data_IF_968954493724
#
_entry.id   IF_968954493724
#
_cell.length_a   1.000
_cell.length_b   1.000
_cell.length_c   1.000
_cell.angle_alpha   90.00
_cell.angle_beta   90.00
_cell.angle_gamma   90.00
#
_symmetry.space_group_name_H-M   'P 1'
#
loop_
_entity.id
_entity.type
_entity.pdbx_description
1 polymer ?
#
# COMPACT_ATOMS: atom_id res chain seq x y z
N UNK A 1 19.66 37.24 -7.71
CA UNK A 1 19.59 38.35 -8.65
C UNK A 1 18.50 38.25 -9.70
N UNK A 2 18.33 39.40 -9.78
CA UNK A 2 16.79 39.49 -10.71
C UNK A 2 16.99 39.46 -12.22
N UNK A 3 16.27 39.10 -13.03
CA UNK A 3 15.91 39.39 -14.43
C UNK A 3 16.36 40.08 -14.49
N UNK A 4 16.41 41.44 -14.40
CA UNK A 4 17.07 43.17 -15.07
C UNK A 4 18.31 42.74 -15.07
N UNK A 5 18.98 41.96 -13.98
CA UNK A 5 20.77 41.28 -14.14
C UNK A 5 21.40 41.27 -15.37
N UNK A 6 20.43 40.27 -16.14
CA UNK A 6 20.65 39.49 -17.21
C UNK A 6 20.36 40.16 -18.40
N UNK A 7 19.64 40.87 -18.50
CA UNK A 7 19.46 42.18 -19.41
C UNK A 7 20.24 42.94 -19.74
N UNK A 8 21.04 43.10 -18.67
CA UNK A 8 22.16 44.83 -18.70
C UNK A 8 23.03 43.75 -19.31
N UNK A 9 23.29 42.18 -19.17
CA UNK A 9 24.47 41.44 -19.78
C UNK A 9 23.99 40.74 -21.30
N UNK A 10 23.01 41.24 -21.72
CA UNK A 10 22.70 40.35 -23.50
C UNK A 10 22.44 39.37 -22.93
N UNK A 11 22.22 38.50 -21.54
CA UNK A 11 21.88 36.98 -21.80
C UNK A 11 20.12 36.78 -21.98
N UNK A 12 20.07 37.05 -23.38
CA UNK A 12 18.60 36.52 -23.39
C UNK A 12 18.16 35.01 -23.40
N UNK A 13 18.57 33.95 -22.99
CA UNK A 13 18.05 32.67 -22.36
C UNK A 13 17.75 32.81 -20.52
N UNK A 14 18.05 34.13 -20.59
CA UNK A 14 17.83 33.85 -18.65
C UNK A 14 16.12 34.15 -18.52
N UNK A 15 15.45 34.48 -19.73
CA UNK A 15 14.43 35.17 -19.81
C UNK A 15 12.96 33.88 -19.78
N UNK A 16 13.66 32.74 -20.88
CA UNK A 16 12.45 31.59 -21.06
C UNK A 16 12.73 30.83 -19.91
N UNK A 17 14.39 30.75 -18.66
CA UNK A 17 14.72 29.93 -17.73
C UNK A 17 14.01 30.70 -16.39
N UNK A 18 13.58 32.07 -16.41
CA UNK A 18 12.88 32.43 -15.27
C UNK A 18 11.31 32.27 -15.41
N UNK A 19 11.11 32.59 -16.52
CA UNK A 19 9.29 32.11 -16.95
C UNK A 19 9.23 30.41 -16.27
N UNK A 20 9.70 29.77 -16.76
CA UNK A 20 9.94 28.28 -16.33
C UNK A 20 10.00 27.89 -14.81
N UNK A 21 10.91 28.73 -14.37
CA UNK A 21 11.11 28.55 -12.67
C UNK A 21 10.13 29.73 -12.15
N UNK A 22 9.62 30.65 -12.25
CA UNK A 22 8.39 31.37 -11.79
C UNK A 22 6.71 30.01 -12.02
N UNK A 23 6.74 29.45 -13.59
CA UNK A 23 5.80 28.35 -13.26
C UNK A 23 5.66 27.48 -12.62
N UNK A 24 6.87 27.16 -12.17
CA UNK A 24 7.41 25.60 -11.19
C UNK A 24 7.43 26.13 -10.09
N UNK A 25 7.37 27.23 -9.38
CA UNK A 25 7.27 28.13 -8.64
C UNK A 25 5.61 28.29 -8.05
N UNK A 26 4.87 28.18 -9.19
CA UNK A 26 3.54 28.61 -9.21
C UNK A 26 2.91 27.11 -9.32
N UNK A 27 3.42 26.33 -9.53
CA UNK A 27 2.36 24.90 -9.23
C UNK A 27 2.81 23.99 -8.23
N UNK A 28 3.48 25.14 -7.11
CA UNK A 28 4.28 23.64 -5.84
C UNK A 28 3.31 23.54 -5.00
N UNK A 29 1.97 24.82 -5.25
CA UNK A 29 0.57 24.99 -3.97
C UNK A 29 -0.82 24.28 -5.11
N UNK A 30 -0.12 23.96 -6.11
CA UNK A 30 -1.90 23.85 -6.68
C UNK A 30 -2.16 22.31 -6.71
N UNK A 31 -3.28 22.19 -6.13
CA UNK A 31 -4.03 21.12 -5.90
C UNK A 31 -4.20 20.28 -7.21
N UNK A 32 -4.97 20.58 -8.41
CA UNK A 32 -4.86 19.74 -8.89
C UNK A 32 -3.64 19.15 -9.83
N UNK A 33 -2.51 19.43 -9.52
CA UNK A 33 -1.41 19.22 -9.73
C UNK A 33 -0.42 18.29 -8.75
N UNK A 34 -1.15 17.48 -7.62
CA UNK A 34 -0.92 16.39 -6.55
C UNK A 34 -1.76 15.75 -6.39
N UNK A 35 -1.25 15.02 -5.90
CA UNK A 35 -1.67 13.58 -5.02
C UNK A 35 -2.35 13.92 -3.81
N UNK A 36 -3.21 13.24 -3.86
CA UNK A 36 -4.37 13.82 -2.31
C UNK A 36 -3.72 13.16 -1.21
N UNK A 37 -2.91 11.65 -1.32
CA UNK A 37 -2.15 11.51 -0.10
C UNK A 37 -0.66 11.16 -0.13
N UNK A 38 0.27 10.97 0.58
CA UNK A 38 1.23 10.85 0.64
C UNK A 38 1.46 9.44 0.56
N UNK A 39 3.10 8.99 -0.14
CA UNK A 39 3.16 7.25 -0.72
C UNK A 39 3.47 6.67 1.36
N UNK A 40 4.15 7.58 2.48
CA UNK A 40 4.18 7.23 3.48
C UNK A 40 2.75 7.03 3.81
N UNK A 41 1.81 7.73 3.87
CA UNK A 41 0.73 7.51 4.33
C UNK A 41 0.01 5.67 3.46
N UNK A 42 -0.32 6.33 2.56
CA UNK A 42 -0.44 4.99 1.59
C UNK A 42 0.30 3.94 2.05
N UNK A 43 1.22 3.09 2.71
CA UNK A 43 1.88 2.29 3.56
C UNK A 43 1.24 1.60 4.78
N UNK A 44 0.57 3.16 5.37
CA UNK A 44 -0.36 2.67 6.40
C UNK A 44 -1.94 2.71 6.63
N UNK A 45 -2.67 2.86 5.05
CA UNK A 45 -3.67 2.77 5.16
C UNK A 45 -4.16 1.19 5.11
N UNK A 46 -3.57 0.09 5.25
CA UNK A 46 -3.85 -1.20 5.26
C UNK A 46 -3.55 -1.72 6.65
N UNK A 47 -3.05 -1.38 7.67
CA UNK A 47 -2.45 -0.81 8.50
C UNK A 47 -3.27 -0.75 10.08
N UNK A 48 -4.56 -0.61 9.58
CA UNK A 48 -5.13 0.26 10.79
C UNK A 48 -6.72 -0.83 10.84
N UNK A 49 -7.19 -1.27 11.40
CA UNK A 49 -8.68 -1.60 11.62
C UNK A 49 -9.76 -1.07 12.20
N UNK A 50 -10.22 -0.28 11.52
CA UNK A 50 -11.40 1.32 11.44
C UNK A 50 -12.19 0.18 12.69
N UNK A 51 -12.54 -0.73 13.11
CA UNK A 51 -13.43 -1.20 14.26
C UNK A 51 -13.32 -0.67 15.40
N UNK A 52 -11.50 -1.04 15.52
CA UNK A 52 -11.38 -1.49 16.48
C UNK A 52 -9.73 -0.49 17.07
N UNK A 53 -9.57 0.37 16.08
CA UNK A 53 -8.54 1.58 15.93
C UNK A 53 -7.13 1.00 16.17
N UNK A 54 -6.84 -0.68 15.92
CA UNK A 54 -5.14 -1.37 16.23
C UNK A 54 -4.32 -1.54 15.17
N UNK A 55 -3.40 -1.55 14.68
CA UNK A 55 -2.63 -1.59 13.38
C UNK A 55 -2.63 -3.35 13.08
N UNK A 56 -3.64 -2.99 12.15
CA UNK A 56 -2.51 -4.13 11.11
C UNK A 56 -1.37 -4.71 11.31
N UNK A 57 -0.15 -4.95 12.16
CA UNK A 57 0.19 -6.19 12.28
C UNK A 57 0.01 -7.33 12.15
N UNK A 58 0.56 -7.92 10.40
CA UNK A 58 0.27 -9.17 10.41
C UNK A 58 0.35 -10.36 11.42
N UNK A 59 1.60 -9.71 12.42
CA UNK A 59 1.64 -10.52 13.82
C UNK A 59 0.45 -10.63 14.51
N UNK A 60 -0.72 -9.74 14.64
CA UNK A 60 -1.42 -9.18 15.99
C UNK A 60 -2.74 -10.43 15.41
N UNK A 61 -2.74 -10.68 14.44
CA UNK A 61 -3.72 -11.62 13.93
C UNK A 61 -4.06 -13.24 14.35
N UNK A 62 -2.80 -13.46 15.57
CA UNK A 62 -2.37 -14.60 16.22
C UNK A 62 -2.12 -14.21 17.85
N UNK A 63 -2.99 -12.75 17.84
CA UNK A 63 -2.85 -12.24 19.31
C UNK A 63 -4.46 -11.67 19.62
N UNK A 64 -5.45 -12.27 18.95
CA UNK A 64 -7.00 -12.06 19.28
C UNK A 64 -7.36 -13.23 20.26
N UNK A 65 -6.78 -13.56 21.05
CA UNK A 65 -6.86 -14.34 22.47
C UNK A 65 -6.40 -13.53 23.95
N UNK A 66 -5.36 -12.53 23.72
CA UNK A 66 -5.38 -11.57 25.14
C UNK A 66 -5.23 -10.12 24.76
N UNK A 67 -6.71 -10.22 25.04
CA UNK A 67 -6.91 -8.50 25.83
C UNK A 67 -6.55 -8.77 26.96
N UNK A 68 -5.94 -7.78 28.03
CA UNK A 68 -5.65 -7.03 28.89
C UNK A 68 -5.13 -5.77 28.52
N UNK A 69 -6.06 -4.73 29.22
CA UNK A 69 -6.36 -3.12 29.56
C UNK A 69 -4.88 -3.00 29.92
N UNK A 70 -4.21 -2.24 29.10
CA UNK A 70 -3.31 -0.58 29.59
C UNK A 70 -3.22 0.17 28.41
N UNK A 71 -4.29 1.16 28.57
CA UNK A 71 -4.20 2.57 28.20
C UNK A 71 -3.19 3.49 27.93
N UNK A 72 -2.36 3.15 26.53
CA UNK A 72 -1.34 3.97 26.36
C UNK A 72 -1.71 4.96 25.45
N UNK A 73 -1.86 6.06 25.33
CA UNK A 73 -2.21 7.18 24.54
C UNK A 73 -0.88 7.48 23.32
N UNK A 74 -1.20 6.48 22.38
CA UNK A 74 -0.25 6.71 21.42
C UNK A 74 -0.91 7.73 20.32
N UNK A 75 -0.08 8.86 20.08
CA UNK A 75 -0.83 10.24 19.64
C UNK A 75 -0.88 9.74 17.93
N UNK A 76 -2.00 9.46 17.65
CA UNK A 76 -2.80 9.02 16.36
C UNK A 76 -2.08 10.28 15.69
N UNK A 77 -1.61 10.28 14.35
CA UNK A 77 -1.14 10.93 13.19
C UNK A 77 -2.13 11.00 11.89
N UNK A 78 -3.65 11.53 12.20
CA UNK A 78 -4.59 11.44 11.50
C UNK A 78 -4.69 12.76 10.76
N UNK A 79 -4.79 12.52 9.19
CA UNK A 79 -5.16 13.63 8.54
C UNK A 79 -5.41 15.12 8.99
N UNK A 80 -6.64 14.47 10.09
CA UNK A 80 -7.03 15.59 10.80
C UNK A 80 -7.76 15.35 12.08
N UNK A 81 -7.21 15.62 13.10
CA UNK A 81 -7.56 15.95 14.66
C UNK A 81 -8.94 16.59 14.97
N UNK A 82 -9.62 16.04 15.21
CA UNK A 82 -11.07 16.55 15.65
C UNK A 82 -11.89 17.54 14.57
N UNK A 83 -11.46 17.06 13.43
CA UNK A 83 -11.83 17.56 11.74
C UNK A 83 -10.95 19.58 11.55
N UNK A 84 -9.35 19.27 11.64
CA UNK A 84 -8.67 20.34 11.46
C UNK A 84 -6.96 19.45 11.57
N UNK A 85 -6.39 20.06 10.33
CA UNK A 85 -5.08 18.92 10.17
C UNK A 85 -4.48 19.67 11.05
N UNK A 86 -3.37 18.47 11.45
CA UNK A 86 -2.39 18.54 12.16
C UNK A 86 -0.73 19.39 11.69
N UNK A 87 -1.01 20.02 11.16
CA UNK A 87 0.60 20.78 10.50
C UNK A 87 -0.46 21.83 9.18
N UNK A 88 0.55 23.00 9.31
CA UNK A 88 0.04 24.45 9.06
C UNK A 88 -0.15 24.39 7.26
N UNK A 89 0.97 23.91 6.48
CA UNK A 89 0.76 23.33 5.38
C UNK A 89 0.06 22.71 4.65
N UNK A 90 -0.92 22.60 3.72
CA UNK A 90 -1.24 22.03 2.84
C UNK A 90 -0.36 20.74 2.32
N UNK A 91 -0.21 19.61 2.85
CA UNK A 91 0.49 18.72 2.91
C UNK A 91 0.38 17.55 1.35
N UNK A 92 -0.44 18.12 0.19
CA UNK A 92 -0.84 17.32 -0.88
C UNK A 92 0.74 16.74 -0.82
N UNK A 93 0.75 15.77 -1.81
CA UNK A 93 1.51 14.85 -1.94
C UNK A 93 2.44 14.65 -2.67
N UNK A 94 2.99 13.91 -3.56
CA UNK A 94 3.82 14.14 -5.02
C UNK A 94 3.25 14.79 -5.83
N UNK A 95 4.05 15.75 -7.03
CA UNK A 95 3.17 16.11 -8.10
C UNK A 95 2.66 14.49 -8.73
N UNK A 96 1.43 14.70 -9.39
CA UNK A 96 0.71 13.48 -9.96
C UNK A 96 1.55 13.38 -11.21
N UNK A 97 1.41 12.43 -12.18
CA UNK A 97 1.78 11.84 -13.23
C UNK A 97 1.82 13.53 -14.50
N UNK A 98 0.16 13.68 -14.47
CA UNK A 98 0.12 14.84 -15.32
C UNK A 98 0.68 15.95 -15.19
N UNK A 99 1.31 16.35 -13.97
CA UNK A 99 1.79 17.69 -13.44
C UNK A 99 3.28 17.43 -13.99
N UNK A 100 3.68 15.82 -13.71
CA UNK A 100 5.19 15.88 -14.08
C UNK A 100 5.33 15.68 -15.92
N UNK A 101 4.24 15.32 -16.58
CA UNK A 101 4.09 15.74 -17.93
C UNK A 101 4.05 17.20 -17.90
N UNK A 102 3.19 17.46 -17.39
CA UNK A 102 3.51 19.41 -17.71
C UNK A 102 4.31 20.28 -17.47
N UNK A 103 4.90 19.79 -16.73
CA UNK A 103 6.22 20.20 -16.06
C UNK A 103 7.77 19.88 -17.24
N UNK A 104 7.85 18.47 -17.61
CA UNK A 104 8.61 17.75 -18.83
C UNK A 104 8.13 18.88 -19.75
N UNK A 105 7.17 18.86 -20.77
CA UNK A 105 6.45 19.32 -22.08
C UNK A 105 7.31 20.82 -21.31
N UNK A 106 6.45 21.83 -20.76
CA UNK A 106 7.23 23.04 -20.40
C UNK A 106 8.97 23.48 -20.18
N UNK A 107 9.57 22.41 -19.85
CA UNK A 107 10.42 22.69 -19.45
C UNK A 107 10.99 21.69 -20.99
N UNK A 108 11.24 20.92 -21.51
CA UNK A 108 11.76 21.06 -23.22
C UNK A 108 11.39 22.51 -23.96
N UNK A 109 10.29 23.51 -24.14
CA UNK A 109 9.74 24.24 -24.62
C UNK A 109 10.96 25.24 -24.22
N UNK A 110 10.69 25.74 -22.75
CA UNK A 110 11.99 26.74 -22.64
C UNK A 110 12.95 26.64 -22.93
N UNK A 111 13.57 25.09 -22.80
CA UNK A 111 14.98 24.52 -22.99
C UNK A 111 15.02 25.02 -24.93
N UNK A 112 14.05 24.88 -25.48
CA UNK A 112 14.59 25.21 -26.96
C UNK A 112 13.99 26.53 -27.21
N UNK A 113 13.47 27.25 -26.43
CA UNK A 113 13.35 29.05 -26.40
C UNK A 113 14.59 29.55 -25.77
N UNK A 114 15.25 29.27 -24.80
CA UNK A 114 16.40 29.34 -24.14
C UNK A 114 17.68 28.96 -25.06
N UNK A 115 17.84 28.19 -25.99
CA UNK A 115 19.26 28.08 -26.98
C UNK A 115 20.24 26.58 -25.22
N UNK A 116 19.26 26.11 -24.53
CA UNK A 116 20.05 25.56 -23.85
C UNK A 116 19.39 24.36 -23.39
N UNK A 117 20.29 23.31 -23.31
CA UNK A 117 19.77 21.49 -22.80
C UNK A 117 20.06 21.58 -21.47
N UNK A 118 19.21 21.33 -20.97
CA UNK A 118 19.19 21.23 -19.06
C UNK A 118 18.14 20.20 -19.14
N UNK A 119 17.81 19.50 -20.18
CA UNK A 119 17.39 18.16 -19.89
C UNK A 119 17.42 17.43 -21.14
N UNK A 120 18.51 16.22 -20.76
CA UNK A 120 19.45 15.62 -22.19
C UNK A 120 18.37 14.53 -22.49
N UNK A 121 18.27 14.09 -23.54
CA UNK A 121 17.70 12.66 -23.95
C UNK A 121 17.99 11.38 -22.87
N UNK A 122 19.23 11.48 -22.17
CA UNK A 122 19.37 10.01 -21.53
C UNK A 122 18.01 10.47 -20.38
N UNK A 123 18.22 11.60 -19.64
CA UNK A 123 17.13 12.43 -18.40
C UNK A 123 15.84 11.92 -18.97
N UNK A 124 15.34 12.19 -20.42
CA UNK A 124 14.24 11.62 -20.90
C UNK A 124 13.76 10.02 -20.55
N UNK A 125 15.14 9.46 -21.20
CA UNK A 125 14.73 8.00 -20.83
C UNK A 125 14.82 7.63 -19.36
N UNK A 126 15.36 8.27 -18.68
CA UNK A 126 15.58 7.74 -16.84
C UNK A 126 13.72 8.09 -16.20
N UNK A 127 13.66 9.71 -16.58
CA UNK A 127 11.94 10.05 -16.21
C UNK A 127 10.73 9.30 -17.09
N UNK A 128 10.88 8.38 -17.96
CA UNK A 128 9.98 7.46 -18.70
C UNK A 128 10.03 5.86 -17.85
N UNK A 129 11.69 5.83 -17.53
CA UNK A 129 11.44 4.19 -16.75
C UNK A 129 10.76 4.50 -14.98
N UNK A 130 11.15 5.80 -14.30
CA UNK A 130 10.84 6.21 -13.17
C UNK A 130 9.47 6.43 -13.09
N UNK A 131 8.60 7.18 -14.50
CA UNK A 131 7.12 7.04 -14.43
C UNK A 131 6.40 6.13 -14.68
N UNK A 132 7.01 4.88 -15.48
CA UNK A 132 6.64 3.47 -15.31
C UNK A 132 6.58 2.58 -14.26
N UNK A 133 7.57 2.75 -13.30
CA UNK A 133 7.96 2.53 -12.15
C UNK A 133 7.02 2.52 -10.77
N UNK A 134 7.17 4.47 -11.09
CA UNK A 134 6.12 4.88 -9.99
C UNK A 134 5.04 5.14 -10.07
N UNK A 135 4.21 4.82 -11.28
CA UNK A 135 3.03 5.60 -11.37
C UNK A 135 2.41 5.01 -12.71
N UNK A 136 2.69 3.78 -12.95
CA UNK A 136 2.32 2.81 -14.06
C UNK A 136 1.95 3.44 -15.37
N UNK A 137 2.86 4.43 -15.99
CA UNK A 137 2.67 5.14 -17.08
C UNK A 137 3.11 4.37 -18.01
N UNK A 138 2.54 4.15 -19.42
CA UNK A 138 2.42 3.63 -20.54
C UNK A 138 3.27 4.33 -21.51
N UNK A 139 4.18 3.89 -22.04
CA UNK A 139 5.08 4.57 -23.00
C UNK A 139 4.10 4.88 -24.15
N UNK A 140 3.91 6.13 -23.99
CA UNK A 140 3.79 7.41 -25.28
C UNK A 140 4.29 8.58 -25.32
N UNK A 141 4.89 8.45 -26.15
CA UNK A 141 5.98 9.67 -27.41
C UNK A 141 4.89 11.12 -27.13
N UNK A 142 3.58 11.00 -26.78
CA UNK A 142 3.07 12.37 -27.08
C UNK A 142 3.20 12.92 -25.60
N UNK A 143 3.82 12.35 -24.40
CA UNK A 143 3.81 13.19 -23.25
C UNK A 143 4.90 13.20 -23.09
N UNK A 144 6.21 13.24 -24.07
CA UNK A 144 7.57 13.70 -24.32
C UNK A 144 8.15 14.50 -24.72
N UNK A 145 6.80 14.82 -25.95
CA UNK A 145 6.99 16.20 -26.93
C UNK A 145 7.27 17.15 -26.21
N UNK A 146 8.26 18.45 -27.12
CA UNK A 146 7.87 19.78 -26.69
C UNK A 146 6.57 20.39 -26.78
N UNK A 147 5.80 20.89 -25.99
CA UNK A 147 4.70 21.42 -26.41
C UNK A 147 5.05 22.94 -25.14
N UNK A 148 5.00 23.61 -25.72
CA UNK A 148 3.95 24.68 -24.60
C UNK A 148 2.45 24.48 -24.21
N UNK A 149 2.47 24.24 -22.46
CA UNK A 149 1.01 24.29 -21.92
C UNK A 149 1.18 25.12 -20.98
N UNK A 150 -0.03 26.30 -21.17
CA UNK A 150 -0.32 27.17 -20.63
C UNK A 150 -0.81 27.39 -18.82
N UNK A 151 -0.25 27.91 -17.84
CA UNK A 151 -0.47 27.53 -17.06
C UNK A 151 -1.84 28.46 -16.68
N UNK A 152 -3.13 28.01 -16.09
CA UNK A 152 -3.90 28.51 -15.99
C UNK A 152 -4.33 28.92 -14.61
N UNK A 153 -3.15 28.83 -13.47
CA UNK A 153 -3.34 29.14 -12.19
C UNK A 153 -3.51 28.54 -11.25
N UNK A 154 -3.11 28.28 -10.05
CA UNK A 154 -3.17 27.46 -8.77
C UNK A 154 -4.62 27.37 -8.20
N UNK A 155 -4.83 26.53 -9.02
CA UNK A 155 -5.93 26.03 -7.13
C UNK A 155 -5.47 25.61 -5.77
N UNK A 156 -5.39 26.43 -4.57
CA UNK A 156 -5.19 26.36 -3.84
C UNK A 156 -5.77 26.53 -2.36
N UNK A 157 -6.24 24.99 -2.28
CA UNK A 157 -6.76 24.94 -0.70
C UNK A 157 -6.15 25.34 0.55
N UNK A 158 -6.92 25.41 1.49
CA UNK A 158 -6.42 25.53 2.97
C UNK A 158 -6.54 24.08 3.91
N UNK A 159 -5.77 24.39 5.26
CA UNK A 159 -6.03 23.46 6.11
C UNK A 159 -7.10 22.52 6.20
N UNK A 160 -8.20 23.18 6.17
CA UNK A 160 -9.62 22.70 5.81
C UNK A 160 -10.52 22.38 4.32
N UNK A 161 -9.35 22.03 3.79
CA UNK A 161 -9.65 21.69 2.44
C UNK A 161 -11.05 22.83 1.79
N UNK A 162 -10.79 23.94 2.30
CA UNK A 162 -11.54 24.71 1.55
C UNK A 162 -10.69 25.88 0.50
N UNK A 163 -11.27 26.75 0.10
CA UNK A 163 -10.43 27.29 -1.04
C UNK A 163 -9.97 28.63 -0.37
N UNK A 164 -8.51 28.73 -0.59
CA UNK A 164 -7.85 29.73 -0.05
C UNK A 164 -7.64 30.83 -1.03
N UNK A 165 -8.45 32.20 -0.69
CA UNK A 165 -8.72 33.21 -1.59
C UNK A 165 -7.77 33.78 -2.05
N UNK A 166 -6.67 34.09 -0.69
CA UNK A 166 -5.29 34.94 -1.44
C UNK A 166 -4.25 34.04 -1.72
N UNK A 167 -4.29 32.95 -2.17
CA UNK A 167 -2.93 32.29 -2.44
C UNK A 167 -3.67 31.71 -4.07
N UNK A 168 -5.15 31.35 -3.57
CA UNK A 168 -5.40 30.88 -5.38
C UNK A 168 -5.33 32.03 -6.33
N UNK A 169 -4.75 31.37 -7.49
CA UNK A 169 -4.43 32.31 -8.43
C UNK A 169 -5.03 32.39 -10.18
N UNK A 170 -6.19 31.35 -9.83
CA UNK A 170 -7.27 31.00 -11.12
C UNK A 170 -7.87 32.02 -11.68
N UNK A 171 -7.93 32.58 -12.83
CA UNK A 171 -8.37 33.66 -13.54
C UNK A 171 -10.10 33.96 -13.61
N UNK A 172 -10.41 34.93 -13.09
CA UNK A 172 -12.63 34.56 -13.20
C UNK A 172 -12.73 33.41 -12.21
N UNK A 173 -12.40 32.80 -11.59
CA UNK A 173 -12.60 31.99 -10.46
C UNK A 173 -14.02 32.22 -10.14
N UNK A 174 -15.07 31.92 -10.08
CA UNK A 174 -16.37 31.83 -9.83
C UNK A 174 -16.40 30.76 -8.80
N UNK A 175 -17.08 31.39 -7.48
CA UNK A 175 -17.05 30.90 -6.15
C UNK A 175 -18.64 31.58 -6.12
N UNK A 176 -19.46 29.87 -5.41
CA UNK A 176 -20.89 30.48 -5.34
C UNK A 176 -20.63 29.60 -3.65
N UNK A 177 -21.09 30.37 -2.42
CA UNK A 177 -21.89 29.47 -0.94
C UNK A 177 -22.45 28.30 -1.29
N UNK A 178 -23.27 28.33 -2.35
CA UNK A 178 -24.27 27.05 -2.53
C UNK A 178 -23.73 25.54 -2.56
N UNK A 179 -22.11 25.95 -3.70
CA UNK A 179 -21.07 24.82 -3.61
C UNK A 179 -20.15 24.51 -2.62
N UNK A 180 -20.35 25.07 -1.96
CA UNK A 180 -19.80 24.56 -0.29
C UNK A 180 -20.80 23.87 0.37
N UNK A 181 -21.99 24.00 0.39
CA UNK A 181 -23.10 23.65 1.42
C UNK A 181 -23.45 21.93 0.76
N UNK A 182 -23.54 20.81 1.82
CA UNK A 182 -23.62 19.95 1.82
C UNK A 182 -25.41 19.66 1.04
N UNK A 183 -25.94 20.53 1.41
CA UNK A 183 -27.44 20.48 0.32
C UNK A 183 -28.06 20.70 -0.72
N UNK A 184 -28.57 20.22 -1.82
CA UNK A 184 -29.56 20.31 -2.87
C UNK A 184 -30.41 21.52 -3.01
N UNK A 185 -29.89 22.20 -3.57
CA UNK A 185 -30.30 23.45 -4.06
C UNK A 185 -30.44 23.58 -5.61
N UNK A 186 -31.79 23.36 -6.09
CA UNK A 186 -32.14 23.34 -7.83
C UNK A 186 -32.14 25.04 -8.25
N UNK A 187 -30.99 25.56 -8.76
CA UNK A 187 -31.06 26.83 -9.31
C UNK A 187 -30.50 26.40 -10.53
N UNK A 188 -31.14 26.77 -12.21
CA UNK A 188 -29.77 26.48 -12.80
C UNK A 188 -29.32 28.08 -13.54
N UNK A 189 -27.92 28.09 -13.21
CA UNK A 189 -26.82 29.16 -13.48
C UNK A 189 -26.94 29.68 -14.90
N UNK A 190 -28.02 29.71 -15.72
CA UNK A 190 -27.76 30.23 -17.19
C UNK A 190 -28.28 32.01 -17.40
N UNK A 191 -28.80 32.53 -16.20
CA UNK A 191 -29.77 34.04 -16.21
C UNK A 191 -29.17 35.07 -15.33
N UNK A 192 -27.90 34.63 -14.76
CA UNK A 192 -27.31 36.09 -14.26
C UNK A 192 -26.29 36.18 -13.65
N UNK A 193 -24.99 36.58 -13.85
CA UNK A 193 -23.75 36.68 -13.33
C UNK A 193 -23.67 37.64 -12.52
N UNK A 194 -24.36 38.60 -12.61
CA UNK A 194 -24.65 39.83 -11.81
C UNK A 194 -24.83 39.11 -9.69
N UNK A 195 -23.80 38.94 -9.29
CA UNK A 195 -24.15 38.43 -7.68
C UNK A 195 -23.66 37.44 -7.68
N UNK A 196 -22.46 36.78 -8.47
CA UNK A 196 -21.48 35.83 -8.48
C UNK A 196 -20.30 36.26 -7.75
N UNK A 197 -19.86 35.78 -6.99
CA UNK A 197 -18.39 36.13 -6.16
C UNK A 197 -17.24 36.00 -6.99
N UNK A 198 -16.59 36.38 -8.07
CA UNK A 198 -15.65 36.20 -8.92
C UNK A 198 -14.01 36.54 -8.35
N UNK A 199 -13.23 35.77 -8.02
CA UNK A 199 -11.56 36.00 -7.86
C UNK A 199 -11.27 36.34 -8.72
N UNK A 200 -9.80 37.00 -8.58
CA UNK A 200 -8.61 37.27 -9.60
C UNK A 200 -9.63 37.95 -11.42
N UNK A 201 -10.31 38.69 -11.22
CA UNK A 201 -11.33 38.51 -12.66
C UNK A 201 -10.35 39.53 -13.25
N UNK A 202 -10.26 39.00 -14.53
CA UNK A 202 -9.33 39.36 -15.96
C UNK A 202 -10.46 39.31 -17.28
N UNK A 203 -10.49 40.42 -17.78
CA UNK A 203 -11.45 40.71 -18.88
C UNK A 203 -10.76 39.76 -19.81
N UNK A 204 -9.89 39.33 -20.22
CA UNK A 204 -9.42 38.10 -21.38
C UNK A 204 -9.28 37.04 -21.11
N UNK A 205 -10.22 36.03 -19.94
CA UNK A 205 -10.02 34.94 -19.65
C UNK A 205 -11.53 34.35 -19.77
N UNK A 206 -11.40 33.31 -19.71
CA UNK A 206 -12.47 32.61 -19.65
C UNK A 206 -13.02 32.30 -17.56
N UNK A 207 -14.52 31.75 -17.61
CA UNK A 207 -14.92 32.07 -16.49
C UNK A 207 -14.81 30.49 -15.80
N UNK A 208 -14.13 30.16 -14.41
CA UNK A 208 -13.71 28.98 -14.23
C UNK A 208 -14.47 28.58 -12.52
N UNK A 209 -15.47 27.32 -12.60
CA UNK A 209 -16.19 27.53 -11.49
C UNK A 209 -15.32 26.01 -10.73
N UNK A 210 -15.67 26.16 -9.44
CA UNK A 210 -15.52 25.79 -7.81
C UNK A 210 -16.27 24.86 -7.73
N UNK A 211 -16.83 23.51 -7.64
CA UNK A 211 -17.82 22.58 -7.34
C UNK A 211 -17.12 21.30 -6.28
N UNK A 212 -17.48 21.80 -5.00
CA UNK A 212 -17.40 20.52 -3.63
C UNK A 212 -18.73 19.58 -3.92
N UNK A 213 -18.53 18.57 -4.60
CA UNK A 213 -19.34 16.96 -4.41
C UNK A 213 -18.77 16.30 -3.37
N UNK A 214 -19.63 16.22 -2.79
CA UNK A 214 -19.79 15.21 -1.40
C UNK A 214 -20.77 13.93 -2.18
N UNK A 215 -19.97 12.97 -1.79
CA UNK A 215 -20.54 11.45 -2.03
C UNK A 215 -20.71 10.81 -0.85
N UNK A 216 -21.46 9.94 -0.49
CA UNK A 216 -21.48 8.63 0.54
C UNK A 216 -20.63 7.81 -0.34
N UNK A 217 -19.80 6.97 0.50
CA UNK A 217 -18.43 6.04 -0.13
C UNK A 217 -18.61 4.83 1.03
N UNK A 218 -19.02 3.91 0.53
CA UNK A 218 -18.83 2.23 1.11
C UNK A 218 -17.45 2.21 1.18
N UNK A 219 -17.27 1.25 2.35
CA UNK A 219 -15.41 0.61 2.35
C UNK A 219 -14.80 1.95 3.18
N UNK A 220 -13.47 0.90 3.09
CA UNK A 220 -12.21 1.59 3.78
C UNK A 220 -11.27 2.31 3.37
N UNK A 221 -10.80 3.04 4.13
CA UNK A 221 -9.78 4.42 3.57
C UNK A 221 -9.43 4.29 2.09
N UNK A 222 -8.37 2.25 2.09
CA UNK A 222 -7.48 2.08 1.19
C UNK A 222 -8.31 2.06 0.22
N UNK A 223 -9.93 1.46 -0.17
CA UNK A 223 -10.69 1.31 -1.10
C UNK A 223 -11.21 2.32 -1.77
N UNK A 224 -11.33 3.62 -0.95
CA UNK A 224 -11.51 4.50 -1.65
C UNK A 224 -10.07 5.19 -2.15
N UNK A 225 -8.77 5.02 -1.48
CA UNK A 225 -8.02 5.45 -2.55
C UNK A 225 -7.58 4.71 -3.66
N UNK A 226 -7.65 3.98 -3.63
CA UNK A 226 -7.52 2.43 -4.89
C UNK A 226 -8.45 2.55 -5.79
N UNK A 227 -9.86 2.84 -5.21
CA UNK A 227 -10.65 3.75 -6.52
C UNK A 227 -10.46 5.06 -7.11
N UNK A 228 -10.14 5.98 -6.62
CA UNK A 228 -9.94 6.89 -7.48
C UNK A 228 -8.18 7.01 -8.17
N UNK A 229 -7.13 6.17 -7.60
CA UNK A 229 -6.22 5.56 -8.24
C UNK A 229 -6.63 5.16 -9.53
N UNK A 230 -7.57 4.14 -9.68
CA UNK A 230 -7.82 3.11 -10.85
C UNK A 230 -8.78 4.54 -12.02
N UNK A 231 -9.62 5.49 -11.18
CA UNK A 231 -10.04 6.42 -12.01
C UNK A 231 -9.33 7.15 -12.89
N UNK A 232 -8.47 7.49 -12.12
CA UNK A 232 -7.13 8.08 -12.32
C UNK A 232 -6.27 7.87 -13.62
N UNK A 233 -5.87 6.38 -13.23
CA UNK A 233 -5.04 5.57 -14.59
C UNK A 233 -6.43 5.47 -15.64
N UNK A 234 -7.26 5.14 -15.16
CA UNK A 234 -8.35 4.94 -16.55
C UNK A 234 -8.83 6.48 -17.44
N UNK A 235 -8.71 7.58 -16.76
CA UNK A 235 -9.12 9.02 -17.15
C UNK A 235 -7.95 9.70 -17.28
N UNK A 236 -6.91 9.31 -17.34
CA UNK A 236 -5.68 9.92 -17.89
C UNK A 236 -5.18 11.29 -16.83
N UNK A 237 -6.04 11.90 -15.43
CA UNK A 237 -5.81 12.91 -14.75
C UNK A 237 -6.27 12.96 -13.74
N UNK A 238 -5.67 13.48 -12.66
CA UNK A 238 -6.10 13.53 -10.98
C UNK A 238 -7.11 14.15 -10.77
N UNK A 239 -8.15 14.22 -9.39
CA UNK A 239 -8.48 15.21 -9.24
C UNK A 239 -8.55 15.25 -7.79
N UNK A 240 -9.08 16.44 -7.29
CA UNK A 240 -8.56 16.60 -5.59
C UNK A 240 -9.61 16.31 -5.07
N UNK A 241 -9.56 15.40 -3.74
CA UNK A 241 -10.25 14.83 -3.23
C UNK A 241 -10.10 14.64 -1.19
N UNK A 242 -11.06 14.60 -0.48
CA UNK A 242 -10.91 14.54 0.92
C UNK A 242 -11.92 13.55 1.24
N UNK A 243 -11.81 12.61 2.68
CA UNK A 243 -13.13 12.15 3.08
C UNK A 243 -13.45 12.16 4.37
N UNK A 244 -14.38 12.39 4.89
CA UNK A 244 -14.69 12.31 6.44
C UNK A 244 -15.14 10.96 6.64
N UNK A 245 -14.88 10.06 7.95
CA UNK A 245 -15.28 8.96 8.41
C UNK A 245 -16.78 9.54 9.04
N UNK A 246 -18.26 8.84 9.01
CA UNK A 246 -19.21 8.94 9.56
C UNK A 246 -19.46 7.77 10.56
N UNK A 247 -19.46 7.60 11.25
CA UNK A 247 -19.75 6.89 12.73
C UNK A 247 -21.51 7.46 12.74
N UNK A 248 -22.38 6.05 12.53
CA UNK A 248 -24.08 6.70 13.19
C UNK A 248 -23.95 5.41 14.22
N UNK A 249 -24.69 5.82 15.23
CA UNK A 249 -25.52 4.81 15.85
C UNK A 249 -26.76 4.04 15.61
N UNK A 250 -26.47 2.68 14.76
CA UNK A 250 -27.75 2.32 14.26
C UNK A 250 -28.83 1.68 15.17
N UNK A 251 -30.23 1.26 14.50
CA UNK A 251 -31.03 1.62 15.94
C UNK A 251 -31.24 0.43 16.89
N UNK A 252 -30.16 -0.81 16.14
CA UNK A 252 -29.77 -1.56 17.78
C UNK A 252 -28.55 -1.29 18.50
N UNK A 253 -28.03 -0.55 18.83
CA UNK A 253 -26.40 -0.30 19.00
C UNK A 253 -25.35 -0.65 18.27
N UNK A 254 -25.57 -1.13 17.17
CA UNK A 254 -24.45 -1.28 15.79
C UNK A 254 -23.72 -0.57 15.26
N UNK A 255 -22.88 -0.03 15.48
CA UNK A 255 -22.16 1.19 14.94
C UNK A 255 -21.89 1.16 13.59
N UNK A 256 -22.58 1.60 12.65
CA UNK A 256 -22.40 1.74 11.28
C UNK A 256 -21.19 3.07 11.04
N UNK A 257 -20.44 2.72 10.34
CA UNK A 257 -19.35 3.27 9.38
C UNK A 257 -19.78 2.92 7.96
N UNK A 258 -19.60 4.61 7.28
CA UNK A 258 -19.54 4.69 5.93
C UNK A 258 -18.50 6.18 5.96
N UNK A 259 -18.07 6.34 4.86
CA UNK A 259 -17.28 7.64 4.45
C UNK A 259 -18.36 8.79 4.06
N UNK A 260 -17.94 10.05 4.10
CA UNK A 260 -18.54 11.11 3.42
C UNK A 260 -16.80 11.58 2.09
N UNK A 261 -16.76 11.43 0.96
CA UNK A 261 -16.01 11.68 -0.23
C UNK A 261 -16.32 13.06 -0.89
N UNK A 262 -15.43 14.24 -0.59
CA UNK A 262 -15.64 15.36 -0.98
C UNK A 262 -14.63 14.89 -2.14
N UNK A 263 -14.97 15.94 -3.65
CA UNK A 263 -14.07 15.90 -4.60
C UNK A 263 -14.49 17.27 -4.92
N UNK A 264 -12.93 18.23 -5.08
CA UNK A 264 -12.75 19.45 -5.67
C UNK A 264 -13.10 19.40 -7.20
N UNK A 265 -14.19 19.98 -7.84
CA UNK A 265 -13.94 19.97 -9.18
C UNK A 265 -13.58 21.38 -9.55
N UNK A 266 -12.64 21.66 -10.35
CA UNK A 266 -12.23 22.65 -11.22
C UNK A 266 -12.08 22.71 -12.22
N UNK A 267 -12.97 22.56 -13.53
CA UNK A 267 -12.19 22.12 -14.50
C UNK A 267 -13.08 23.66 -15.93
N UNK A 268 -12.83 24.11 -17.01
CA UNK A 268 -12.79 24.84 -17.63
C UNK A 268 -14.15 24.06 -18.29
N UNK A 269 -14.22 23.32 -18.25
CA UNK A 269 -15.52 22.63 -19.67
C UNK A 269 -16.50 21.99 -18.02
N UNK A 270 -16.88 22.43 -17.14
CA UNK A 270 -18.02 21.85 -16.31
C UNK A 270 -18.43 23.36 -16.02
N UNK A 271 -19.33 23.66 -16.39
CA UNK A 271 -19.71 24.89 -15.97
C UNK A 271 -21.34 24.80 -15.09
N UNK A 272 -21.42 23.48 -14.85
CA UNK A 272 -22.66 23.51 -13.63
C UNK A 272 -22.85 22.70 -12.46
N UNK A 273 -23.70 22.90 -11.55
CA UNK A 273 -23.29 21.52 -10.29
C UNK A 273 -23.65 20.31 -11.38
N UNK A 274 -24.81 20.08 -12.02
CA UNK A 274 -24.95 19.01 -12.65
C UNK A 274 -24.30 17.91 -13.17
N UNK A 275 -22.95 18.72 -14.08
CA UNK A 275 -22.41 18.36 -14.69
C UNK A 275 -21.17 18.12 -13.60
N UNK A 276 -20.72 18.67 -12.79
CA UNK A 276 -19.84 18.38 -11.91
C UNK A 276 -19.74 17.19 -10.97
N UNK A 277 -21.70 16.91 -10.61
CA UNK A 277 -21.73 15.59 -10.14
C UNK A 277 -21.85 14.44 -11.31
N UNK A 278 -22.01 14.70 -12.35
CA UNK A 278 -21.77 13.72 -13.41
C UNK A 278 -20.75 13.40 -13.73
N UNK A 279 -19.94 14.54 -13.91
CA UNK A 279 -18.32 14.46 -13.43
C UNK A 279 -17.68 13.28 -12.84
N UNK A 280 -18.11 13.52 -11.21
CA UNK A 280 -17.87 12.90 -10.12
C UNK A 280 -17.96 11.85 -10.19
N UNK A 281 -19.52 10.95 -10.26
CA UNK A 281 -20.12 9.78 -11.02
C UNK A 281 -19.30 8.71 -12.27
N UNK A 282 -18.76 9.86 -12.68
CA UNK A 282 -18.06 8.98 -13.44
C UNK A 282 -17.03 8.78 -13.76
N UNK A 283 -16.14 9.51 -12.90
CA UNK A 283 -14.75 9.97 -12.14
C UNK A 283 -15.09 8.32 -10.83
N UNK A 284 -15.73 7.81 -10.14
CA UNK A 284 -15.74 7.12 -9.61
C UNK A 284 -16.11 5.76 -10.18
N UNK A 285 -16.64 5.89 -11.40
CA UNK A 285 -17.72 4.66 -12.16
C UNK A 285 -16.34 4.24 -13.01
N UNK A 286 -15.32 5.27 -13.27
CA UNK A 286 -14.27 4.28 -13.79
C UNK A 286 -13.30 3.95 -13.22
N UNK A 287 -13.23 4.57 -11.95
CA UNK A 287 -12.43 3.64 -10.88
C UNK A 287 -12.70 2.10 -10.07
N UNK A 288 -14.41 2.11 -9.98
CA UNK A 288 -15.00 1.04 -9.61
C UNK A 288 -15.19 0.03 -10.63
N UNK A 289 -15.13 0.56 -11.92
CA UNK A 289 -15.00 -0.77 -13.23
C UNK A 289 -13.54 -1.17 -13.05
N UNK A 290 -13.51 -2.48 -12.42
CA UNK A 290 -12.45 -3.02 -11.88
C UNK A 290 -11.33 -3.40 -13.37
N UNK A 291 -10.82 -2.37 -12.94
CA UNK A 291 -9.35 -3.13 -13.91
C UNK A 291 -9.02 -4.22 -13.44
N UNK A 292 -8.85 -5.30 -14.73
CA UNK A 292 -9.09 -6.65 -14.86
C UNK A 292 -7.74 -6.85 -13.68
N UNK A 293 -7.63 -7.66 -12.55
CA UNK A 293 -7.21 -7.39 -11.76
C UNK A 293 -5.34 -8.07 -12.53
N UNK A 294 -4.89 -6.66 -11.95
CA UNK A 294 -3.55 -6.43 -13.20
C UNK A 294 -3.25 -7.97 -11.99
N UNK A 295 -2.63 -8.68 -12.92
CA UNK A 295 -2.25 -10.26 -12.48
C UNK A 295 -0.86 -9.52 -11.11
N UNK A 296 -1.67 -9.56 -9.73
CA UNK A 296 -0.98 -9.38 -9.08
C UNK A 296 0.74 -9.46 -9.18
N UNK A 297 1.47 -8.31 -9.69
CA UNK A 297 2.94 -8.84 -10.28
C UNK A 297 3.68 -9.15 -9.17
N UNK A 298 3.99 -11.04 -9.48
CA UNK A 298 4.06 -11.80 -8.25
C UNK A 298 5.69 -11.73 -8.38
N UNK A 299 6.26 -10.85 -9.39
CA UNK A 299 7.62 -10.65 -9.72
C UNK A 299 8.14 -9.56 -8.58
N UNK A 300 7.21 -8.58 -8.41
CA UNK A 300 7.29 -7.32 -7.73
C UNK A 300 7.11 -7.86 -6.15
N UNK A 301 6.32 -8.89 -5.81
CA UNK A 301 5.73 -9.09 -4.45
C UNK A 301 6.91 -9.65 -4.14
N UNK A 302 7.25 -10.71 -4.71
CA UNK A 302 8.76 -11.51 -4.30
C UNK A 302 9.75 -10.66 -4.14
N UNK A 303 10.35 -9.65 -5.00
CA UNK A 303 11.14 -8.88 -4.93
C UNK A 303 10.75 -7.47 -3.59
N UNK A 304 9.74 -7.43 -3.01
CA UNK A 304 9.50 -6.78 -2.64
C UNK A 304 9.88 -7.23 -0.68
N UNK A 305 9.42 -8.66 -0.84
CA UNK A 305 9.58 -10.23 0.35
C UNK A 305 10.70 -9.85 0.46
N UNK A 306 11.99 -10.37 -0.51
CA UNK A 306 13.16 -10.08 -0.09
C UNK A 306 13.84 -9.18 0.05
N UNK A 307 13.62 -8.18 0.05
CA UNK A 307 14.46 -6.68 -0.39
C UNK A 307 15.02 -6.63 1.04
N UNK A 308 16.11 -5.96 1.31
CA UNK A 308 16.84 -5.88 2.29
C UNK A 308 17.55 -7.00 3.28
N UNK A 309 17.24 -8.72 2.65
CA UNK A 309 17.62 -9.71 3.29
C UNK A 309 19.01 -10.62 2.72
N UNK A 310 19.78 -10.90 3.31
CA UNK A 310 20.76 -11.55 2.87
C UNK A 310 20.21 -13.26 1.59
N UNK A 311 21.08 -13.17 1.23
CA UNK A 311 20.80 -14.33 -0.15
C UNK A 311 20.02 -15.64 0.84
N UNK A 312 20.78 -15.96 1.86
CA UNK A 312 20.17 -17.63 2.50
C UNK A 312 19.20 -17.05 3.04
N UNK A 313 19.06 -16.24 3.60
CA UNK A 313 17.39 -15.22 4.16
C UNK A 313 16.56 -14.82 3.01
N UNK A 314 16.25 -14.70 1.98
CA UNK A 314 15.68 -14.35 0.92
C UNK A 314 15.50 -16.16 0.80
N UNK A 315 16.27 -16.29 -0.11
CA UNK A 315 15.90 -18.40 0.04
C UNK A 315 15.15 -19.12 1.08
N UNK A 316 15.48 -18.93 2.12
CA UNK A 316 14.85 -19.16 3.26
C UNK A 316 13.36 -18.59 2.86
N UNK A 317 12.99 -17.43 3.08
CA UNK A 317 11.67 -16.80 2.86
C UNK A 317 11.10 -18.02 2.04
N UNK A 318 11.83 -17.88 0.46
CA UNK A 318 10.87 -18.12 -0.80
C UNK A 318 10.25 -19.41 -0.40
N UNK A 319 11.25 -20.46 0.13
CA UNK A 319 11.08 -21.73 0.34
C UNK A 319 9.85 -22.14 1.55
N UNK A 320 10.01 -21.40 2.46
CA UNK A 320 9.01 -21.30 3.28
C UNK A 320 7.68 -20.92 3.62
N UNK A 321 7.35 -19.90 2.27
CA UNK A 321 6.01 -19.52 1.59
C UNK A 321 5.01 -20.84 1.15
N UNK A 322 5.93 -21.87 1.00
CA UNK A 322 5.43 -23.48 0.53
C UNK A 322 4.64 -22.95 -1.26
N UNK A 323 5.14 -22.01 -1.95
CA UNK A 323 4.74 -22.33 -3.22
C UNK A 323 4.91 -23.38 -4.24
N UNK A 324 4.02 -23.38 -5.65
CA UNK A 324 4.46 -24.03 -6.45
C UNK A 324 5.61 -23.64 -7.25
N UNK A 325 6.37 -24.04 -7.68
CA UNK A 325 7.45 -23.67 -9.15
C UNK A 325 7.26 -22.86 -10.17
N UNK A 326 5.72 -22.61 -10.58
CA UNK A 326 5.01 -21.67 -11.04
C UNK A 326 4.20 -20.75 -10.88
N UNK A 327 4.87 -20.38 -9.36
CA UNK A 327 3.71 -19.22 -9.06
C UNK A 327 5.56 -18.61 -8.63
N UNK A 328 6.68 -19.31 -8.89
CA UNK A 328 7.81 -18.51 -8.50
C UNK A 328 8.69 -18.08 -9.81
N UNK A 329 8.43 -16.40 -9.63
CA UNK A 329 8.77 -15.64 -11.02
C UNK A 329 10.55 -16.74 -11.17
N UNK A 330 10.74 -16.77 -13.18
CA UNK A 330 11.47 -17.22 -13.15
C UNK A 330 13.30 -15.95 -12.61
N UNK A 331 12.88 -15.22 -13.00
CA UNK A 331 14.25 -14.43 -12.40
C UNK A 331 14.42 -14.63 -11.18
N UNK A 332 13.18 -14.37 -9.84
CA UNK A 332 13.71 -15.29 -8.95
C UNK A 332 14.32 -16.75 -8.43
N UNK A 333 14.25 -17.23 -9.11
CA UNK A 333 14.46 -18.68 -9.29
C UNK A 333 16.26 -18.82 -9.76
N UNK A 334 16.48 -17.88 -10.93
CA UNK A 334 17.54 -17.70 -11.25
C UNK A 334 18.68 -16.87 -10.21
N UNK A 335 17.94 -16.01 -10.12
CA UNK A 335 19.09 -15.41 -9.40
C UNK A 335 19.29 -15.92 -7.63
N UNK A 336 18.67 -16.96 -7.38
CA UNK A 336 18.71 -17.55 -6.35
C UNK A 336 19.11 -18.68 -6.26
N UNK A 337 19.11 -18.88 -7.59
CA UNK A 337 19.78 -20.90 -7.78
C UNK A 337 18.80 -21.62 -6.94
N UNK A 338 17.33 -21.60 -7.76
CA UNK A 338 16.29 -22.53 -6.57
C UNK A 338 15.84 -23.10 -7.63
N UNK A 339 16.37 -24.64 -8.05
CA UNK A 339 15.79 -25.69 -9.05
C UNK A 339 14.30 -25.95 -7.90
N UNK A 340 13.21 -26.26 -9.56
CA UNK A 340 11.94 -26.46 -9.52
C UNK A 340 12.07 -27.99 -8.66
N UNK A 341 13.13 -28.84 -8.10
CA UNK A 341 12.57 -29.67 -8.04
C UNK A 341 13.16 -29.30 -5.85
N UNK A 342 13.39 -28.64 -5.68
CA UNK A 342 14.24 -27.89 -4.09
C UNK A 342 12.81 -27.18 -3.66
N UNK A 343 12.04 -26.47 -4.78
CA UNK A 343 10.67 -25.81 -4.73
C UNK A 343 9.87 -26.96 -4.55
N UNK A 344 9.51 -27.77 -5.36
CA UNK A 344 8.28 -28.65 -4.83
C UNK A 344 8.27 -29.62 -3.80
N UNK A 345 10.03 -30.08 -3.31
CA UNK A 345 10.12 -30.95 -2.31
C UNK A 345 9.99 -29.96 -1.03
N UNK A 346 10.23 -29.09 -0.62
CA UNK A 346 9.84 -27.20 0.10
C UNK A 346 8.66 -27.16 0.43
N UNK A 347 7.96 -27.06 -0.62
CA UNK A 347 6.46 -26.81 -0.77
C UNK A 347 5.74 -28.00 -0.06
N UNK A 348 5.98 -29.18 0.02
CA UNK A 348 5.57 -30.50 0.34
C UNK A 348 5.79 -30.93 1.83
N UNK A 349 7.29 -30.42 2.35
CA UNK A 349 7.57 -30.27 3.65
C UNK A 349 6.69 -29.66 4.63
N UNK A 350 6.65 -28.24 4.04
CA UNK A 350 6.11 -26.98 4.85
C UNK A 350 4.40 -27.46 4.98
N UNK A 351 4.13 -27.62 3.54
CA UNK A 351 2.40 -28.49 4.10
C UNK A 351 1.81 -29.56 4.65
N UNK A 352 3.26 -30.28 5.30
CA UNK A 352 3.15 -31.40 6.15
C UNK A 352 3.41 -30.78 7.58
N UNK A 353 3.28 -29.97 8.13
CA UNK A 353 3.77 -29.13 9.40
C UNK A 353 2.12 -29.25 10.20
N UNK A 354 2.25 -29.13 11.27
CA UNK A 354 0.91 -29.32 12.29
C UNK A 354 0.65 -28.13 12.43
N UNK A 355 1.32 -26.75 11.63
CA UNK A 355 0.57 -25.38 11.51
C UNK A 355 0.16 -25.03 10.78
N UNK A 356 0.13 -26.16 9.28
CA UNK A 356 -0.94 -25.78 8.15
C UNK A 356 -2.51 -25.81 8.33
N UNK A 357 -3.01 -24.66 8.05
CA UNK A 357 -4.28 -24.56 8.25
C UNK A 357 -5.41 -25.02 6.85
N UNK A 358 -4.73 -24.84 5.58
CA UNK A 358 -5.20 -25.00 4.40
C UNK A 358 -5.34 -25.85 3.12
N UNK A 359 -4.21 -27.01 3.54
CA UNK A 359 -3.69 -27.68 2.31
C UNK A 359 -2.52 -28.68 2.91
N UNK A 360 -3.27 -29.74 4.26
CA UNK A 360 -2.38 -30.06 4.98
C UNK A 360 -1.83 -31.36 3.79
N UNK A 361 -0.48 -31.67 3.70
CA UNK A 361 -0.17 -33.09 3.40
C UNK A 361 0.08 -34.15 4.36
N UNK A 362 0.09 -35.16 4.17
CA UNK A 362 0.35 -36.54 5.13
C UNK A 362 1.49 -36.80 4.86
N UNK A 363 2.08 -36.80 6.43
CA UNK A 363 3.72 -36.77 6.81
C UNK A 363 4.23 -37.87 6.11
N UNK A 364 3.82 -38.79 6.05
CA UNK A 364 4.34 -40.55 5.71
C UNK A 364 4.10 -40.36 4.04
N UNK A 365 3.46 -39.86 3.55
CA UNK A 365 3.35 -39.44 1.84
C UNK A 365 4.49 -38.35 1.05
N UNK A 366 4.64 -37.42 2.19
CA UNK A 366 5.72 -36.53 2.41
C UNK A 366 7.22 -36.77 2.35
N UNK A 367 7.48 -38.17 3.31
CA UNK A 367 8.47 -39.13 3.40
C UNK A 367 8.84 -39.81 2.37
N UNK A 368 7.85 -40.75 1.64
CA UNK A 368 8.45 -41.27 0.77
C UNK A 368 9.21 -40.49 -0.57
N UNK A 369 8.56 -39.32 -0.81
CA UNK A 369 9.16 -38.49 -1.60
C UNK A 369 10.44 -37.49 -1.30
N UNK A 370 10.94 -37.39 -0.30
CA UNK A 370 11.93 -36.73 0.50
C UNK A 370 12.73 -38.19 0.10
N UNK A 371 12.89 -39.75 0.32
CA UNK A 371 13.53 -40.64 0.24
C UNK A 371 14.23 -41.14 -1.06
N UNK A 372 12.85 -40.24 -1.93
CA UNK A 372 13.26 -40.83 -3.17
C UNK A 372 14.34 -39.35 -3.99
N UNK A 373 13.89 -38.04 -2.98
CA UNK A 373 14.83 -36.86 -3.45
C UNK A 373 16.10 -37.04 -2.95
N UNK A 374 17.60 -36.52 -4.19
CA UNK A 374 18.44 -36.01 -3.36
C UNK A 374 18.71 -34.67 -2.71
N UNK A 375 17.42 -34.08 -2.68
CA UNK A 375 17.63 -32.72 -2.32
C UNK A 375 17.22 -32.75 -1.00
N UNK A 376 16.83 -33.44 -0.59
CA UNK A 376 15.83 -33.41 1.01
C UNK A 376 16.83 -32.72 1.95
N UNK A 377 17.58 -33.13 2.41
CA UNK A 377 19.02 -32.61 3.36
C UNK A 377 19.45 -30.95 2.70
N UNK A 378 19.67 -30.88 1.56
CA UNK A 378 19.52 -29.63 1.18
C UNK A 378 18.45 -28.37 1.32
N UNK A 379 17.07 -28.98 1.14
CA UNK A 379 16.11 -28.23 1.41
C UNK A 379 16.13 -27.86 3.03
N UNK A 380 16.45 -28.43 4.00
CA UNK A 380 16.65 -28.25 5.24
C UNK A 380 17.27 -27.52 5.75
N UNK A 381 19.28 -27.46 4.89
CA UNK A 381 19.87 -26.68 5.12
C UNK A 381 19.53 -25.04 4.86
N UNK A 382 18.76 -25.19 3.82
CA UNK A 382 18.42 -23.98 3.14
C UNK A 382 16.89 -22.98 4.31
N UNK A 383 16.28 -23.99 4.76
CA UNK A 383 14.99 -23.78 5.63
C UNK A 383 15.58 -23.20 7.00
N UNK A 384 17.20 -23.65 7.23
CA UNK A 384 17.61 -23.66 8.77
C UNK A 384 18.89 -22.71 8.74
N UNK A 385 19.08 -22.33 7.46
CA UNK A 385 20.24 -21.12 7.08
C UNK A 385 20.71 -20.17 8.31
N UNK A 386 19.62 -19.65 8.50
CA UNK A 386 19.81 -18.20 9.85
C UNK A 386 19.92 -19.15 11.35
N UNK A 387 19.91 -20.80 11.62
CA UNK A 387 20.16 -21.09 12.78
C UNK A 387 21.52 -21.56 12.88
N UNK A 388 22.31 -20.43 13.64
CA UNK A 388 23.31 -20.55 13.91
C UNK A 388 24.09 -21.47 15.15
N UNK A 389 23.29 -21.82 15.79
CA UNK A 389 23.61 -22.55 17.13
C UNK A 389 22.40 -23.61 17.20
N UNK A 390 23.00 -24.83 18.33
CA UNK A 390 22.23 -25.75 18.72
C UNK A 390 20.30 -25.41 18.89
N UNK A 391 20.61 -24.68 20.08
CA UNK A 391 19.47 -24.04 20.46
C UNK A 391 18.64 -23.80 18.90
N UNK A 392 19.19 -22.72 18.67
CA UNK A 392 18.71 -22.19 17.31
C UNK A 392 18.07 -22.73 16.57
N UNK A 393 18.68 -24.20 16.00
CA UNK A 393 18.05 -25.13 15.19
C UNK A 393 16.59 -25.75 16.02
N UNK A 394 16.90 -25.90 17.01
CA UNK A 394 16.22 -27.05 17.96
C UNK A 394 14.45 -26.23 18.36
N UNK A 395 14.56 -24.55 18.39
CA UNK A 395 13.93 -24.13 18.59
C UNK A 395 12.67 -23.90 17.06
N UNK A 396 13.57 -23.43 15.90
CA UNK A 396 13.33 -23.53 14.89
C UNK A 396 12.24 -24.57 14.18
N UNK A 397 12.39 -25.92 14.44
CA UNK A 397 12.18 -27.57 14.16
C UNK A 397 10.94 -27.26 14.92
N UNK A 398 11.14 -27.07 16.40
CA UNK A 398 9.80 -27.46 16.92
C UNK A 398 8.61 -26.38 16.92
N UNK A 399 9.21 -24.61 16.94
CA UNK A 399 8.23 -23.90 16.81
C UNK A 399 7.76 -24.13 15.28
N UNK A 400 7.91 -24.73 13.98
CA UNK A 400 7.53 -24.86 12.81
C UNK A 400 6.47 -25.99 13.00
N UNK A 401 6.59 -27.04 14.00
CA UNK A 401 6.02 -28.12 14.14
C UNK A 401 6.04 -28.84 12.97
N UNK A 402 7.62 -29.68 12.46
CA UNK A 402 7.71 -30.16 11.73
C UNK A 402 7.58 -31.61 12.21
N UNK A 403 6.99 -32.52 11.63
CA UNK A 403 6.89 -34.41 11.90
C UNK A 403 8.53 -35.00 12.10
N UNK A 404 8.89 -35.57 12.79
CA UNK A 404 9.66 -35.98 12.80
C UNK A 404 10.22 -37.22 11.41
N UNK A 405 9.23 -37.89 10.83
CA UNK A 405 9.47 -38.53 9.41
C UNK A 405 9.82 -37.58 7.97
N UNK A 406 9.81 -36.26 8.41
CA UNK A 406 10.18 -35.26 7.13
C UNK A 406 11.52 -34.52 7.52
N UNK A 407 12.06 -34.86 8.86
CA UNK A 407 13.18 -34.03 9.29
C UNK A 407 14.46 -35.40 8.45
N UNK A 408 15.38 -35.10 8.06
CA UNK A 408 16.25 -36.02 7.58
C UNK A 408 17.39 -36.40 9.44
N UNK A 409 17.67 -37.24 9.43
CA UNK A 409 18.28 -37.92 10.57
C UNK A 409 19.74 -37.18 10.62
N UNK A 410 20.25 -36.87 9.74
CA UNK A 410 21.56 -35.97 10.17
C UNK A 410 21.62 -34.95 10.55
N UNK A 411 19.98 -34.11 10.21
CA UNK A 411 19.58 -32.81 11.04
C UNK A 411 19.05 -32.79 12.41
N UNK A 412 18.49 -33.99 12.66
CA UNK A 412 17.86 -34.37 13.98
C UNK A 412 19.47 -34.80 14.55
N UNK A 413 20.11 -35.45 14.64
CA UNK A 413 21.40 -35.51 15.27
C UNK A 413 22.47 -34.01 15.47
N UNK A 414 22.33 -33.56 14.38
CA UNK A 414 22.99 -31.77 14.82
C UNK A 414 22.60 -31.49 15.36
N UNK A 415 20.99 -31.19 15.65
CA UNK A 415 20.33 -30.38 16.98
C UNK A 415 19.88 -31.06 17.52
N UNK A 416 20.06 -32.33 18.05
CA UNK A 416 20.05 -32.68 19.61
C UNK A 416 18.83 -33.15 19.37
N UNK A 417 17.91 -33.66 18.61
CA UNK A 417 16.69 -33.67 18.69
C UNK A 417 15.90 -34.94 18.80
N UNK A 418 15.30 -35.45 19.44
CA UNK A 418 14.53 -37.33 19.64
C UNK A 418 12.95 -36.82 18.35
N UNK A 419 12.83 -38.33 17.99
CA UNK A 419 11.73 -38.31 17.21
C UNK A 419 10.50 -37.89 18.43
N UNK A 420 10.52 -38.45 19.21
CA UNK A 420 9.58 -38.01 20.51
C UNK A 420 9.23 -36.59 20.61
N UNK A 421 10.16 -35.80 20.71
CA UNK A 421 9.98 -34.05 20.83
C UNK A 421 9.45 -33.67 19.55
N UNK A 422 10.08 -34.10 18.35
CA UNK A 422 9.50 -33.62 17.04
C UNK A 422 7.97 -33.90 17.10
N UNK A 423 7.34 -35.42 17.25
CA UNK A 423 6.34 -36.09 17.27
C UNK A 423 5.33 -35.07 18.11
N UNK A 424 5.67 -34.91 19.13
CA UNK A 424 4.18 -34.54 20.10
C UNK A 424 4.22 -32.48 20.03
N UNK A 425 5.38 -31.90 19.53
CA UNK A 425 5.62 -30.72 19.32
C UNK A 425 4.93 -30.32 17.28
N UNK A 426 4.88 -31.58 16.79
CA UNK A 426 4.00 -31.33 15.72
C UNK A 426 2.23 -31.87 16.14
N UNK A 427 2.22 -32.58 17.19
CA UNK A 427 0.80 -32.74 17.69
C UNK A 427 0.03 -31.53 18.29
N UNK A 428 0.93 -30.95 19.03
CA UNK A 428 0.64 -29.49 19.56
C UNK A 428 0.04 -28.44 18.80
N UNK A 429 0.93 -28.31 17.69
CA UNK A 429 0.62 -27.43 16.80
C UNK A 429 -0.69 -27.84 15.84
N UNK A 430 -0.34 -28.92 15.57
CA UNK A 430 -1.89 -29.93 14.86
C UNK A 430 -3.05 -29.78 15.18
N UNK A 431 -3.22 -29.76 16.92
CA UNK A 431 -4.30 -29.99 17.54
C UNK A 431 -4.67 -28.46 18.60
N UNK A 432 -3.70 -28.66 19.04
CA UNK A 432 -3.26 -27.38 20.15
C UNK A 432 -2.82 -28.24 21.53
N UNK A 433 -2.21 -27.23 22.01
CA UNK A 433 -1.76 -27.80 23.30
C UNK A 433 -2.20 -28.36 24.44
N UNK A 434 -3.59 -27.69 24.69
CA UNK A 434 -4.49 -27.84 25.81
C UNK A 434 -4.94 -29.28 24.92
N UNK A 435 -5.30 -29.74 24.09
CA UNK A 435 -6.16 -30.99 23.47
C UNK A 435 -5.07 -31.90 23.65
N UNK A 436 -3.74 -31.94 23.14
CA UNK A 436 -2.89 -32.89 23.63
C UNK A 436 -2.84 -33.14 24.87
N UNK A 437 -2.69 -32.31 25.55
CA UNK A 437 -1.99 -32.17 26.90
C UNK A 437 -3.38 -33.24 27.76
N UNK A 438 -5.00 -33.41 27.37
CA UNK A 438 -6.33 -33.58 27.53
C UNK A 438 -6.20 -35.03 26.92
N UNK A 439 -5.85 -35.41 25.84
CA UNK A 439 -5.61 -36.51 25.20
C UNK A 439 -4.33 -37.33 26.01
N UNK A 440 -3.06 -36.91 26.30
CA UNK A 440 -1.87 -37.24 27.15
C UNK A 440 -2.68 -37.82 28.67
N UNK A 441 -3.40 -36.82 29.20
CA UNK A 441 -3.69 -37.21 30.54
C UNK A 441 -4.62 -38.35 30.65
N UNK A 442 -5.59 -38.92 29.42
CA UNK A 442 -6.57 -39.53 29.41
C UNK A 442 -5.95 -41.38 28.49
N UNK A 443 -4.77 -40.93 28.13
CA UNK A 443 -3.60 -42.22 27.37
C UNK A 443 -3.02 -43.09 28.62
N UNK A 444 -3.05 -44.12 28.59
CA UNK A 444 -2.36 -45.14 29.22
C UNK A 444 -1.16 -44.89 30.24
N UNK A 445 -0.35 -45.25 31.09
CA UNK A 445 0.73 -45.09 31.88
C UNK A 445 1.86 -44.88 31.28
N UNK A 446 2.11 -45.86 30.30
CA UNK A 446 3.52 -46.23 29.57
C UNK A 446 4.03 -45.46 28.43
N UNK A 447 3.18 -44.36 28.09
CA UNK A 447 3.41 -43.26 27.17
C UNK A 447 3.58 -41.79 27.84
N UNK A 448 4.21 -42.07 29.13
CA UNK A 448 4.03 -40.23 29.62
C UNK A 448 5.79 -40.72 30.04
N UNK A 449 6.50 -41.42 29.60
CA UNK A 449 8.16 -41.55 29.75
C UNK A 449 8.38 -40.30 28.60
N UNK A 450 7.63 -39.94 28.02
CA UNK A 450 7.76 -39.52 26.11
C UNK A 450 7.61 -37.84 26.44
N UNK A 451 6.97 -37.17 27.58
CA UNK A 451 6.21 -36.17 27.65
C UNK A 451 7.84 -34.97 26.90
N UNK A 452 7.44 -34.20 26.26
CA UNK A 452 8.19 -33.13 25.24
C UNK A 452 8.64 -32.31 26.74
N UNK A 453 10.28 -32.02 26.12
CA UNK A 453 11.01 -31.16 27.19
C UNK A 453 10.63 -30.09 27.43
N UNK A 454 9.75 -29.53 26.68
CA UNK A 454 9.21 -27.87 26.61
C UNK A 454 8.03 -27.78 27.20
N UNK A 455 7.31 -28.61 28.01
CA UNK A 455 6.14 -28.62 28.75
C UNK A 455 6.44 -28.07 30.20
N UNK A 456 5.72 -27.03 30.64
CA UNK A 456 5.60 -26.09 31.57
C UNK A 456 5.62 -26.86 32.83
N UNK A 457 6.15 -26.55 33.97
CA UNK A 457 6.57 -27.42 34.93
C UNK A 457 4.79 -27.80 35.57
N UNK A 458 3.83 -26.36 35.35
CA UNK A 458 2.65 -26.85 36.14
C UNK A 458 1.59 -27.89 35.17
N UNK A 459 2.10 -28.15 33.62
CA UNK A 459 1.73 -28.94 32.58
C UNK A 459 1.89 -30.62 33.28
N UNK A 460 3.27 -30.72 33.20
CA UNK A 460 3.77 -32.00 33.52
C UNK A 460 3.15 -32.39 34.89
N UNK A 461 2.45 -31.35 35.80
CA UNK A 461 2.02 -31.51 37.40
C UNK A 461 0.76 -32.20 36.45
N UNK A 462 0.04 -31.43 36.02
CA UNK A 462 -1.72 -31.69 35.83
C UNK A 462 -1.45 -33.22 35.23
N UNK A 463 -0.50 -33.28 34.47
CA UNK A 463 -0.49 -35.21 33.69
C UNK A 463 -0.41 -35.92 34.85
N UNK A 464 0.48 -35.68 35.55
CA UNK A 464 0.86 -36.55 36.32
C UNK A 464 -0.34 -36.41 37.88
N UNK A 465 -1.09 -35.38 37.96
CA UNK A 465 -2.01 -35.62 38.79
C UNK A 465 -3.86 -36.58 38.12
N UNK A 466 -3.71 -36.60 36.83
CA UNK A 466 -4.54 -36.81 36.16
C UNK A 466 -4.69 -38.57 36.22
N UNK A 467 -3.47 -38.67 37.41
CA UNK A 467 -2.96 -40.39 37.19
C UNK A 467 -3.47 -40.65 38.88
N UNK A 468 -3.66 -40.11 39.43
CA UNK A 468 -4.03 -40.30 41.23
C UNK A 468 -5.69 -39.97 40.89
#
# INVERSE_FOLDING_TARGET
MSVDNFKDKGEAWAFPVSELRTLMMRMLYDANFREPIRKKRIKELDTINPFTGRHHNALEQLEIFNETDELQDTVYDSLCIGGFPANPDLKLGSFSLQARIFLLKNALFFQEKAGLEFVTGDDINYIKAVWKEELGWIDNESDVQLEYIPYLGALVLDRNYNLNHRETTIPNLVIDPRYYARETTRYSLEENIEGLNILNYSPSADYHFIYYITTDFGGGEYEIWETFENAKRNMGFAVPFYWHPVAASGEKGSKVYWNNVTVVVCRPEIRSLKDARAFVEDYIAAGSKTAKPGIADRENIYWRLIKNKSKNAARQLILSVGDQPNHIPLSIKAYYNLSDEVIILASKIIKSKGSSTLYETNPESVREECLKSNVWEKVFRILMSECSTTYSGQKFLLDKGFHPLVVPETIKEKFVLSDSELYWNYQMKKYGEQEVINILAILNSHLHFELPSGLSRMEKDRILKAKE
#
